data_IF_188797539873
#
_entry.id   IF_188797539873
#
_cell.length_a   1.000
_cell.length_b   1.000
_cell.length_c   1.000
_cell.angle_alpha   90.00
_cell.angle_beta   90.00
_cell.angle_gamma   90.00
#
_symmetry.space_group_name_H-M   'P 1'
#
loop_
_entity.id
_entity.type
_entity.pdbx_description
1 polymer ?
#
# COMPACT_ATOMS: atom_id res chain seq x y z
N UNK A 1 19.93 14.43 9.06
CA UNK A 1 19.03 15.07 9.88
C UNK A 1 17.66 13.60 9.25
N UNK A 2 17.10 13.45 10.32
CA UNK A 2 15.78 12.84 10.43
C UNK A 2 14.46 13.60 9.86
N UNK A 3 13.97 12.44 8.81
CA UNK A 3 12.41 13.30 8.38
C UNK A 3 11.65 13.95 8.78
N UNK A 4 11.90 13.29 10.28
CA UNK A 4 10.73 13.29 11.50
C UNK A 4 11.14 14.02 12.80
N UNK A 5 10.21 15.21 13.28
CA UNK A 5 10.63 14.97 15.21
C UNK A 5 10.08 13.87 16.02
N UNK A 6 11.34 13.52 16.83
CA UNK A 6 11.11 11.67 17.74
C UNK A 6 9.56 11.86 18.86
N UNK A 7 9.66 13.69 19.40
CA UNK A 7 8.22 13.87 19.99
C UNK A 7 6.80 13.47 19.10
N UNK A 8 6.94 14.75 18.08
CA UNK A 8 5.30 13.88 17.22
C UNK A 8 5.36 12.64 17.13
N UNK A 9 6.55 11.63 16.04
CA UNK A 9 6.35 10.45 15.72
C UNK A 9 6.00 9.57 17.13
N UNK A 10 6.58 9.65 18.03
CA UNK A 10 5.94 9.04 19.41
C UNK A 10 4.80 9.60 19.94
N UNK A 11 4.18 10.42 19.72
CA UNK A 11 2.63 10.85 20.09
C UNK A 11 1.98 10.15 19.19
N UNK A 12 2.07 10.09 17.66
CA UNK A 12 1.19 9.35 16.87
C UNK A 12 1.49 7.77 17.17
N UNK A 13 2.32 6.96 17.36
CA UNK A 13 2.49 5.93 17.63
C UNK A 13 2.04 5.27 19.09
N UNK A 14 1.75 6.10 19.87
CA UNK A 14 1.14 5.83 21.17
C UNK A 14 -0.56 5.84 21.05
N UNK A 15 -0.93 6.79 19.95
CA UNK A 15 -2.43 6.64 19.31
C UNK A 15 -2.72 5.68 18.56
N UNK A 16 -2.08 4.93 18.03
CA UNK A 16 -2.39 3.76 17.09
C UNK A 16 -3.17 2.99 17.97
N UNK A 17 -4.29 2.07 17.29
CA UNK A 17 -5.09 0.86 17.91
C UNK A 17 -4.04 -0.20 17.41
N UNK A 18 -3.26 -1.11 18.57
CA UNK A 18 -2.58 -2.06 18.26
C UNK A 18 -3.03 -3.06 17.46
N UNK A 19 -3.97 -3.67 17.77
CA UNK A 19 -5.06 -5.00 17.45
C UNK A 19 -5.20 -4.39 15.88
N UNK A 20 -5.83 -2.87 15.80
CA UNK A 20 -5.69 -2.85 14.07
C UNK A 20 -4.72 -2.94 13.46
N UNK A 21 -3.37 -2.61 13.93
CA UNK A 21 -2.78 -2.41 13.33
C UNK A 21 -1.77 -3.98 12.94
N UNK A 22 -1.74 -4.87 14.23
CA UNK A 22 -1.27 -6.20 14.11
C UNK A 22 -1.98 -6.90 12.85
N UNK A 23 -3.73 -6.74 13.10
CA UNK A 23 -4.22 -7.60 12.34
C UNK A 23 -3.51 -7.22 10.39
N UNK A 24 -3.79 -5.99 9.91
CA UNK A 24 -3.16 -5.40 8.66
C UNK A 24 -1.88 -5.82 8.69
N UNK A 25 -1.00 -5.56 9.30
CA UNK A 25 0.36 -6.14 9.33
C UNK A 25 0.43 -7.87 9.17
N UNK A 26 -0.25 -8.78 9.92
CA UNK A 26 -0.35 -9.99 9.41
C UNK A 26 -0.70 -10.10 7.86
N UNK A 27 -1.73 -9.66 7.39
CA UNK A 27 -2.10 -9.62 5.84
C UNK A 27 -0.84 -9.45 5.11
N UNK A 28 -0.15 -8.32 5.52
CA UNK A 28 0.69 -7.64 4.99
C UNK A 28 1.90 -8.80 4.31
N UNK A 29 1.95 -9.01 6.16
CA UNK A 29 3.29 -10.49 5.98
C UNK A 29 2.80 -12.30 5.71
N UNK A 30 1.42 -11.94 5.23
CA UNK A 30 1.12 -13.25 4.46
C UNK A 30 0.80 -13.43 2.66
N UNK A 31 1.00 -11.83 2.31
CA UNK A 31 1.57 -11.62 0.98
C UNK A 31 2.56 -11.42 0.65
N UNK A 32 3.57 -10.45 1.20
CA UNK A 32 4.85 -9.91 0.65
C UNK A 32 5.66 -10.68 1.22
N UNK A 33 5.47 -11.27 2.50
CA UNK A 33 6.57 -12.23 3.09
C UNK A 33 6.69 -13.73 2.76
N UNK A 34 5.48 -14.00 1.46
CA UNK A 34 5.35 -15.19 0.65
C UNK A 34 6.68 -15.22 0.08
N UNK A 35 7.91 -16.48 -0.23
CA UNK A 35 8.96 -16.31 -1.24
C UNK A 35 8.34 -16.56 -2.22
N UNK A 36 7.82 -17.15 -3.02
CA UNK A 36 6.95 -17.28 -3.98
C UNK A 36 6.17 -16.24 -5.03
N UNK A 37 5.89 -15.53 -3.80
CA UNK A 37 5.35 -14.13 -4.39
C UNK A 37 6.29 -12.83 -4.72
N UNK A 38 7.52 -13.12 -3.82
CA UNK A 38 8.34 -12.25 -3.83
C UNK A 38 9.34 -12.49 -5.06
N UNK A 39 9.20 -14.22 -5.38
CA UNK A 39 9.91 -14.56 -6.55
C UNK A 39 9.02 -13.70 -8.22
N UNK A 40 7.58 -13.95 -8.05
CA UNK A 40 6.91 -13.37 -9.03
C UNK A 40 7.09 -12.40 -9.08
N UNK A 41 7.22 -11.31 -7.65
CA UNK A 41 6.92 -9.64 -8.55
C UNK A 41 8.50 -9.51 -8.80
N UNK A 42 9.79 -9.87 -8.57
CA UNK A 42 10.98 -9.68 -9.11
C UNK A 42 11.22 -10.35 -10.42
N UNK A 43 10.58 -10.69 -10.83
CA UNK A 43 10.69 -11.30 -12.07
C UNK A 43 9.42 -10.88 -12.89
N UNK A 44 8.41 -10.27 -12.59
CA UNK A 44 7.50 -8.93 -13.53
C UNK A 44 8.02 -8.14 -13.66
N UNK A 45 7.71 -7.23 -14.88
CA UNK A 45 7.84 -5.68 -15.34
C UNK A 45 6.88 -5.00 -14.10
N UNK A 46 7.44 -3.37 -14.15
CA UNK A 46 6.76 -2.71 -13.46
C UNK A 46 4.91 -2.60 -14.19
N UNK A 47 5.03 -2.26 -15.69
CA UNK A 47 3.63 -2.23 -16.36
C UNK A 47 2.93 -3.19 -16.15
N UNK A 48 3.10 -4.53 -15.46
CA UNK A 48 2.38 -6.11 -15.01
C UNK A 48 2.27 -5.88 -13.91
N UNK A 49 2.86 -5.43 -12.66
CA UNK A 49 2.75 -5.41 -11.56
C UNK A 49 2.18 -4.17 -10.31
N UNK A 50 2.28 -2.82 -11.60
CA UNK A 50 2.16 -1.40 -10.77
C UNK A 50 0.46 -1.50 -10.27
N UNK A 51 -0.55 -2.05 -11.26
CA UNK A 51 -1.72 -2.02 -11.18
C UNK A 51 -1.94 -3.24 -9.69
N UNK A 52 -1.55 -4.56 -9.91
CA UNK A 52 -1.71 -5.52 -8.54
C UNK A 52 -1.17 -4.82 -7.48
N UNK A 53 -0.19 -4.57 -7.76
CA UNK A 53 0.83 -3.64 -6.46
C UNK A 53 -0.52 -3.16 -5.42
N UNK A 54 -1.44 -1.93 -6.53
CA UNK A 54 -2.03 -1.31 -5.55
C UNK A 54 -3.10 -2.08 -5.66
N UNK A 55 -3.88 -2.99 -5.43
CA UNK A 55 -4.57 -4.24 -5.41
C UNK A 55 -4.35 -4.54 -4.06
N UNK A 56 -3.34 -5.46 -4.04
CA UNK A 56 -2.68 -6.37 -2.69
C UNK A 56 -2.29 -5.42 -1.58
N UNK A 57 -1.62 -4.65 -1.56
CA UNK A 57 -1.37 -3.46 -0.83
C UNK A 57 -2.57 -2.47 -0.23
N UNK A 58 -3.21 -1.53 -1.21
CA UNK A 58 -3.78 -0.78 -0.77
C UNK A 58 -5.44 -0.89 -0.81
N UNK A 59 -5.96 -1.87 -1.08
CA UNK A 59 -7.12 -2.41 -0.90
C UNK A 59 -6.83 -3.68 -0.17
N UNK A 60 -6.62 -4.43 -0.62
CA UNK A 60 -6.32 -5.54 0.34
C UNK A 60 -5.53 -5.76 1.49
N UNK A 61 -4.62 -4.89 1.91
CA UNK A 61 -4.16 -4.95 3.09
C UNK A 61 -4.69 -3.13 4.23
N UNK A 62 -4.71 -2.23 3.10
CA UNK A 62 -4.71 -0.80 3.79
C UNK A 62 -6.42 -0.37 3.85
N UNK A 63 -7.14 -1.37 3.28
CA UNK A 63 -8.80 -1.51 3.36
C UNK A 63 -9.46 0.00 1.96
N UNK A 64 -8.24 0.40 1.45
CA UNK A 64 -8.50 1.16 0.09
C UNK A 64 -9.64 0.85 -1.18
N UNK A 65 -10.28 1.36 -1.85
CA UNK A 65 -11.15 1.39 -2.57
C UNK A 65 -11.07 2.26 -3.82
N UNK A 66 -10.72 1.19 -4.78
CA UNK A 66 -9.82 1.29 -5.94
C UNK A 66 -11.02 1.60 -7.31
N UNK A 67 -11.05 2.57 -7.90
CA UNK A 67 -12.05 2.99 -8.98
C UNK A 67 -11.74 1.92 -9.99
N UNK A 68 -12.90 1.08 -10.75
CA UNK A 68 -14.38 2.17 -10.63
C UNK A 68 -15.24 1.62 -10.05
N UNK A 69 -14.66 0.70 -8.42
CA UNK A 69 -16.27 0.65 -7.58
C UNK A 69 -16.35 1.87 -7.31
N UNK A 70 -17.90 2.35 -6.47
CA UNK A 70 -18.77 3.22 -6.31
C UNK A 70 -17.62 3.58 -5.18
N UNK A 71 -17.70 5.38 -4.62
CA UNK A 71 -17.43 5.55 -3.46
C UNK A 71 -15.32 5.36 -3.42
N UNK A 72 -15.14 5.22 -5.03
CA UNK A 72 -13.40 5.16 -4.65
C UNK A 72 -12.70 6.27 -4.40
N UNK A 73 -11.53 5.60 -3.43
CA UNK A 73 -10.44 6.68 -2.68
C UNK A 73 -9.21 6.71 -3.12
N UNK A 74 -8.77 5.61 -4.02
CA UNK A 74 -8.12 5.26 -4.37
C UNK A 74 -8.10 4.70 -6.24
N UNK A 75 -7.04 6.10 -6.90
CA UNK A 75 -7.36 5.45 -8.51
C UNK A 75 -5.46 4.75 -9.10
N UNK A 76 -5.34 4.74 -10.33
CA UNK A 76 -4.29 4.53 -10.48
C UNK A 76 -3.32 5.72 -11.07
N UNK A 77 -2.49 5.72 -11.19
CA UNK A 77 -1.52 7.13 -12.26
C UNK A 77 -2.51 7.46 -12.84
N UNK A 78 -2.63 9.08 -13.15
CA UNK A 78 -3.07 9.88 -14.41
C UNK A 78 -1.80 10.03 -15.26
N UNK A 79 -1.52 9.15 -16.06
CA UNK A 79 -0.37 10.13 -17.34
C UNK A 79 -1.06 11.65 -17.80
N UNK A 80 -0.32 12.76 -17.31
CA UNK A 80 -0.90 13.71 -17.80
C UNK A 80 -0.24 14.02 -19.26
N UNK A 81 -1.64 13.55 -20.37
CA UNK A 81 -1.25 13.68 -21.31
C UNK A 81 -1.10 15.70 -21.82
N UNK A 82 0.24 15.87 -21.90
CA UNK A 82 0.38 17.06 -22.97
C UNK A 82 -0.54 18.06 -22.34
N UNK A 83 0.14 19.37 -21.65
CA UNK A 83 0.06 20.47 -21.59
C UNK A 83 -0.04 20.95 -22.88
N UNK A 84 -1.04 21.84 -23.71
CA UNK A 84 -1.37 22.16 -25.02
C UNK A 84 -0.33 22.88 -25.53
#
# INVERSE_FOLDING_TARGET
MSLYQNSVLNKYLKGLDTEKVNKVYQKFTEHFHNSTIQENIRNSKEEQYQGEFLIDLFVNVLGYTKNPTPNFNLTTELKKHKRF
#
